data_IF_530158308869
#
_entry.id   IF_530158308869
#
_cell.length_a   1.000
_cell.length_b   1.000
_cell.length_c   1.000
_cell.angle_alpha   90.00
_cell.angle_beta   90.00
_cell.angle_gamma   90.00
#
_symmetry.space_group_name_H-M   'P 1'
#
loop_
_entity.id
_entity.type
_entity.pdbx_description
1 polymer ?
#
# COMPACT_ATOMS: atom_id res chain seq x y z
N UNK A 1 -59.82 -7.08 3.55
CA UNK A 1 -58.79 -6.80 3.41
C UNK A 1 -57.32 -7.19 2.84
N UNK A 2 -57.23 -6.69 1.57
CA UNK A 2 -56.00 -7.01 1.05
C UNK A 2 -54.93 -6.58 1.21
N UNK A 3 -53.93 -7.33 2.13
CA UNK A 3 -52.56 -7.09 2.38
C UNK A 3 -51.72 -6.86 1.08
N UNK A 4 -51.21 -5.49 0.50
CA UNK A 4 -50.71 -6.03 -0.68
C UNK A 4 -48.51 -5.66 0.17
N UNK A 5 -48.05 -6.47 0.18
CA UNK A 5 -46.46 -6.80 0.23
C UNK A 5 -45.71 -6.27 -0.82
N UNK A 6 -45.74 -4.70 -0.72
CA UNK A 6 -44.37 -3.95 -1.28
C UNK A 6 -43.32 -4.71 -1.08
N UNK A 7 -42.68 -5.63 -1.73
CA UNK A 7 -41.08 -6.00 -1.73
C UNK A 7 -40.59 -5.24 -2.53
N UNK A 8 -39.57 -3.65 -1.86
CA UNK A 8 -38.91 -3.41 -2.50
C UNK A 8 -37.44 -4.01 -2.52
N UNK A 9 -36.94 -3.91 -4.00
CA UNK A 9 -36.08 -4.96 -4.72
C UNK A 9 -34.89 -4.23 -3.68
N UNK A 10 -34.38 -4.67 -3.05
CA UNK A 10 -33.00 -4.29 -2.16
C UNK A 10 -31.97 -3.91 -3.39
N UNK A 11 -31.79 -3.03 -3.55
CA UNK A 11 -30.65 -2.76 -4.48
C UNK A 11 -29.17 -2.96 -3.96
N UNK A 12 -29.14 -4.09 -4.01
CA UNK A 12 -27.38 -4.21 -3.83
C UNK A 12 -26.59 -2.83 -4.96
N UNK A 13 -25.89 -1.85 -4.32
CA UNK A 13 -25.37 -1.59 -4.42
C UNK A 13 -23.91 -2.19 -4.40
N UNK A 14 -23.86 -2.43 -5.93
CA UNK A 14 -22.23 -2.85 -6.69
C UNK A 14 -21.60 -1.85 -6.24
N UNK A 15 -20.78 -1.78 -5.18
CA UNK A 15 -19.05 -1.48 -4.88
C UNK A 15 -18.54 -1.67 -5.83
N UNK A 16 -18.62 0.02 -6.49
CA UNK A 16 -18.13 0.08 -7.66
C UNK A 16 -16.45 -0.53 -7.22
N UNK A 17 -15.47 -0.83 -8.40
CA UNK A 17 -14.66 -1.52 -7.98
C UNK A 17 -13.48 -0.26 -7.74
N UNK A 18 -13.15 -0.23 -6.16
CA UNK A 18 -12.32 1.24 -5.80
C UNK A 18 -11.63 1.89 -5.67
N UNK A 19 -11.00 3.04 -6.26
CA UNK A 19 -10.42 3.79 -6.67
C UNK A 19 -8.76 3.27 -5.79
N UNK A 20 -7.93 2.73 -6.99
CA UNK A 20 -6.84 2.16 -6.16
C UNK A 20 -5.83 3.46 -6.71
N UNK A 21 -5.09 3.94 -5.82
CA UNK A 21 -3.83 5.38 -5.84
C UNK A 21 -2.77 4.82 -5.12
N UNK A 22 -1.46 4.80 -5.94
CA UNK A 22 -0.23 4.70 -5.71
C UNK A 22 0.45 5.89 -5.87
N UNK A 23 0.87 6.26 -4.17
CA UNK A 23 1.41 7.41 -3.90
C UNK A 23 3.18 7.08 -3.85
N UNK A 24 3.77 7.86 -4.50
CA UNK A 24 5.07 7.79 -4.34
C UNK A 24 6.14 9.25 -4.93
N UNK A 25 7.34 9.38 -4.02
CA UNK A 25 8.36 9.85 -4.61
C UNK A 25 9.06 10.10 -5.78
N UNK A 26 9.61 11.02 -5.92
CA UNK A 26 10.51 11.15 -7.41
C UNK A 26 11.41 10.03 -7.28
N UNK A 27 12.28 9.50 -6.50
CA UNK A 27 13.28 8.64 -6.62
C UNK A 27 12.38 6.87 -6.34
N UNK A 28 11.54 6.51 -6.54
CA UNK A 28 10.14 5.33 -6.11
C UNK A 28 9.54 5.30 -7.29
N UNK A 29 9.69 6.09 -8.12
CA UNK A 29 8.82 6.21 -9.21
C UNK A 29 8.44 4.99 -10.23
N UNK A 30 9.70 4.40 -10.65
CA UNK A 30 9.89 3.13 -11.30
C UNK A 30 9.52 2.39 -10.48
N UNK A 31 9.26 1.60 -9.32
CA UNK A 31 8.68 1.14 -8.19
C UNK A 31 7.35 1.21 -8.87
N UNK A 32 6.76 2.86 -8.53
CA UNK A 32 5.22 2.95 -8.67
C UNK A 32 5.07 2.58 -9.88
N UNK A 33 5.33 2.37 -11.09
CA UNK A 33 5.24 2.32 -12.72
C UNK A 33 5.10 0.42 -12.63
N UNK A 34 6.11 0.18 -11.99
CA UNK A 34 6.33 -1.64 -12.28
C UNK A 34 5.25 -2.21 -11.22
N UNK A 35 5.05 -1.44 -9.87
CA UNK A 35 3.60 -2.27 -10.18
C UNK A 35 2.30 -1.96 -10.05
N UNK A 36 2.12 -0.21 -10.82
CA UNK A 36 0.86 -0.12 -11.65
C UNK A 36 0.70 -1.08 -12.60
N UNK A 37 1.73 -1.38 -13.45
CA UNK A 37 1.88 -2.43 -14.51
C UNK A 37 1.61 -3.56 -14.24
N UNK A 38 2.13 -4.13 -13.06
CA UNK A 38 1.65 -5.32 -12.60
C UNK A 38 0.18 -5.78 -12.30
N UNK A 39 0.02 -4.80 -11.33
CA UNK A 39 -1.32 -4.77 -10.74
C UNK A 39 -2.56 -4.42 -11.69
N UNK A 40 -2.03 -3.45 -12.88
CA UNK A 40 -3.10 -3.29 -14.05
C UNK A 40 -3.18 -5.17 -15.10
N UNK A 41 -2.13 -6.04 -14.98
CA UNK A 41 -1.79 -7.11 -15.76
C UNK A 41 -2.98 -8.23 -15.12
N UNK A 42 -3.19 -8.04 -13.99
CA UNK A 42 -4.37 -8.78 -12.65
C UNK A 42 -5.32 -8.06 -12.98
N UNK A 43 -5.77 -6.85 -13.70
CA UNK A 43 -7.00 -6.67 -13.36
C UNK A 43 -7.37 -5.17 -12.43
N UNK A 44 -6.78 -4.47 -11.91
CA UNK A 44 -6.82 -3.85 -11.32
C UNK A 44 -5.95 -2.38 -11.51
N UNK A 45 -6.53 -1.57 -11.86
CA UNK A 45 -6.40 -0.14 -12.66
C UNK A 45 -5.64 0.67 -11.15
N UNK A 46 -4.98 1.41 -11.34
CA UNK A 46 -4.19 2.15 -10.49
C UNK A 46 -3.49 3.21 -11.07
N UNK A 47 -3.70 4.72 -10.53
CA UNK A 47 -3.53 6.41 -10.56
C UNK A 47 -2.29 6.02 -9.86
N UNK A 48 -0.80 6.35 -10.40
CA UNK A 48 0.13 7.11 -9.43
C UNK A 48 -0.32 8.65 -9.27
N UNK A 49 0.24 9.03 -7.92
CA UNK A 49 0.13 10.57 -7.89
C UNK A 49 1.53 10.56 -6.91
N UNK A 50 2.03 11.87 -7.60
CA UNK A 50 3.38 12.58 -6.10
C UNK A 50 2.32 12.77 -5.26
N UNK A 51 3.62 13.50 -4.47
CA UNK A 51 3.08 13.91 -2.96
C UNK A 51 2.66 15.02 -3.17
N UNK A 52 2.97 16.19 -4.54
CA UNK A 52 2.53 17.66 -4.63
C UNK A 52 0.94 17.36 -5.49
N UNK A 53 0.67 16.06 -5.67
CA UNK A 53 -0.53 16.10 -6.14
C UNK A 53 -1.66 15.31 -5.58
N UNK A 54 -1.18 15.43 -4.19
CA UNK A 54 -2.32 14.56 -3.24
C UNK A 54 -3.42 15.15 -3.08
N UNK A 55 -3.57 16.67 -2.89
CA UNK A 55 -4.87 17.10 -3.06
C UNK A 55 -6.05 16.69 -3.89
N UNK A 56 -5.79 15.94 -5.21
CA UNK A 56 -6.32 15.36 -5.95
C UNK A 56 -7.33 14.38 -5.05
N UNK A 57 -6.67 13.82 -4.21
CA UNK A 57 -7.64 12.87 -3.45
C UNK A 57 -8.63 13.17 -2.93
N UNK A 58 -8.85 14.95 -2.47
CA UNK A 58 -9.74 14.82 -2.15
C UNK A 58 -11.02 15.34 -3.08
N UNK A 59 -11.30 14.90 -4.34
CA UNK A 59 -12.00 15.20 -5.67
C UNK A 59 -12.16 13.66 -5.56
N UNK A 60 -11.84 12.79 -5.47
CA UNK A 60 -11.69 11.29 -6.01
C UNK A 60 -12.21 10.78 -4.98
N UNK A 61 -12.81 9.68 -5.01
CA UNK A 61 -13.45 8.75 -4.21
C UNK A 61 -11.94 7.11 -4.16
N UNK A 62 -11.36 7.63 -3.32
CA UNK A 62 -10.01 7.06 -3.03
C UNK A 62 -10.31 5.42 -1.89
N UNK A 63 -10.45 4.73 -2.64
CA UNK A 63 -10.77 3.57 -1.44
C UNK A 63 -9.58 2.94 -1.19
N UNK A 64 -8.24 2.55 -1.87
CA UNK A 64 -7.47 2.39 -1.89
C UNK A 64 -6.30 3.33 -1.93
N UNK A 65 -5.34 3.29 -1.01
CA UNK A 65 -3.89 4.06 -0.77
C UNK A 65 -3.00 2.92 -0.97
N UNK A 66 -1.79 3.31 -1.81
CA UNK A 66 -0.67 2.39 -1.76
C UNK A 66 0.43 3.39 -1.64
N UNK A 67 1.03 3.51 -0.57
CA UNK A 67 2.20 4.23 -0.28
C UNK A 67 3.89 3.68 -0.57
N UNK A 68 4.07 4.38 -1.79
CA UNK A 68 5.62 3.53 -1.78
C UNK A 68 6.75 4.70 -1.37
N UNK A 69 7.36 4.01 -0.09
CA UNK A 69 8.35 5.13 0.71
C UNK A 69 8.64 4.64 2.24
N UNK A 70 9.59 4.65 2.92
CA UNK A 70 9.52 4.83 4.43
C UNK A 70 9.95 6.01 4.82
N UNK A 71 9.66 6.16 6.21
CA UNK A 71 9.47 7.18 7.39
C UNK A 71 10.58 8.11 6.74
N UNK A 72 11.83 7.82 6.83
CA UNK A 72 13.00 8.42 5.67
C UNK A 72 12.48 9.29 4.25
N UNK A 73 11.52 8.80 3.62
CA UNK A 73 11.20 9.17 1.88
C UNK A 73 10.93 10.53 2.33
N UNK A 74 11.17 11.21 1.18
CA UNK A 74 11.91 12.82 0.91
C UNK A 74 10.55 13.13 0.24
N UNK A 75 10.33 14.69 -0.19
CA UNK A 75 8.76 15.00 -0.85
C UNK A 75 7.80 14.70 0.08
N UNK A 76 7.83 14.57 1.72
CA UNK A 76 6.72 15.08 2.51
C UNK A 76 6.30 13.28 2.32
N UNK A 77 6.91 12.52 2.28
CA UNK A 77 5.96 10.92 2.03
C UNK A 77 6.58 10.10 3.59
N UNK A 78 7.41 10.50 4.27
CA UNK A 78 7.93 10.19 5.51
C UNK A 78 7.27 10.76 6.65
N UNK A 79 7.00 12.03 6.31
CA UNK A 79 5.51 12.61 7.04
C UNK A 79 4.16 12.11 7.08
N UNK A 80 3.93 11.80 6.06
CA UNK A 80 2.44 11.17 5.29
C UNK A 80 2.21 9.52 6.10
N UNK A 81 3.87 8.74 6.11
CA UNK A 81 3.69 7.37 6.40
C UNK A 81 3.81 7.11 8.22
N UNK A 82 4.50 8.49 8.54
CA UNK A 82 4.40 8.56 9.83
C UNK A 82 2.87 8.40 10.84
N UNK A 83 2.15 9.01 9.87
CA UNK A 83 0.70 9.18 10.63
C UNK A 83 -0.41 7.88 10.75
N UNK A 84 0.47 7.37 9.70
CA UNK A 84 -0.41 5.35 10.03
C UNK A 84 0.91 4.73 10.37
N UNK A 85 1.76 4.86 11.11
CA UNK A 85 2.63 3.65 11.33
C UNK A 85 2.97 3.99 13.03
N UNK A 86 2.87 2.77 13.63
CA UNK A 86 3.43 2.84 14.97
C UNK A 86 4.67 3.20 15.32
N UNK A 87 5.53 3.76 16.66
CA UNK A 87 6.52 4.30 17.21
C UNK A 87 7.58 2.64 16.67
N UNK A 88 7.06 1.94 17.12
CA UNK A 88 7.74 0.02 17.08
C UNK A 88 8.02 -0.26 15.94
N UNK A 89 6.57 -0.29 14.90
CA UNK A 89 6.92 0.01 12.73
C UNK A 89 7.85 1.00 12.61
N UNK A 90 8.14 2.22 12.50
CA UNK A 90 8.78 2.95 12.28
C UNK A 90 10.28 2.81 12.54
N UNK A 91 10.23 2.51 14.22
CA UNK A 91 11.56 1.93 14.19
C UNK A 91 12.05 0.42 13.93
N UNK A 92 11.19 -0.19 13.58
CA UNK A 92 11.91 -1.39 12.59
C UNK A 92 11.87 -1.66 11.29
N UNK A 93 11.47 -0.35 10.62
CA UNK A 93 12.32 -0.21 9.15
C UNK A 93 13.34 0.89 9.51
N UNK A 94 13.82 0.92 10.60
CA UNK A 94 15.24 2.10 10.26
C UNK A 94 16.08 0.98 10.43
N UNK A 95 16.24 -0.96 10.41
CA UNK A 95 17.29 -1.59 10.52
C UNK A 95 17.53 -1.56 8.81
N UNK A 96 18.95 -1.86 9.10
CA UNK A 96 19.53 -2.17 7.58
C UNK A 96 18.84 -3.29 7.03
N UNK A 97 18.07 -3.30 5.32
CA UNK A 97 18.01 -4.61 4.90
C UNK A 97 16.19 -4.45 5.08
N UNK A 98 15.61 -3.54 6.22
CA UNK A 98 14.49 -4.08 6.66
C UNK A 98 13.36 -3.82 5.40
N UNK A 99 12.36 -4.71 5.14
CA UNK A 99 11.62 -4.26 4.18
C UNK A 99 9.75 -4.20 5.48
N UNK A 100 9.01 -3.64 4.99
CA UNK A 100 7.88 -3.41 5.76
C UNK A 100 6.56 -3.66 4.52
N UNK A 101 5.69 -4.48 4.92
CA UNK A 101 4.39 -4.36 4.48
C UNK A 101 3.38 -3.94 5.58
N UNK A 102 2.56 -2.82 5.75
CA UNK A 102 1.50 -2.60 5.96
C UNK A 102 0.12 -2.23 5.80
N UNK A 103 -0.76 -3.31 5.94
CA UNK A 103 -2.28 -2.56 5.51
C UNK A 103 -2.97 -1.84 7.01
N UNK A 104 -3.21 -0.78 7.17
CA UNK A 104 -4.18 0.08 7.54
C UNK A 104 -5.62 0.48 7.38
N UNK A 105 -6.64 0.26 8.24
CA UNK A 105 -7.37 1.28 7.91
C UNK A 105 -8.24 2.30 8.61
N UNK A 106 -8.05 3.30 7.65
CA UNK A 106 -8.36 4.95 8.63
C UNK A 106 -9.54 5.36 7.54
N UNK A 107 -10.82 6.16 8.09
CA UNK A 107 -11.67 6.75 7.49
C UNK A 107 -12.33 6.05 6.45
N UNK A 108 -12.36 4.81 6.13
CA UNK A 108 -12.92 3.78 5.35
C UNK A 108 -12.59 3.50 4.29
N UNK A 109 -10.93 3.95 4.44
CA UNK A 109 -9.97 3.81 3.22
C UNK A 109 -8.85 2.65 3.46
N UNK A 110 -8.49 1.88 2.63
CA UNK A 110 -7.62 1.00 3.21
C UNK A 110 -6.01 1.96 2.50
N UNK A 111 -4.99 1.60 3.83
CA UNK A 111 -3.79 2.29 3.46
C UNK A 111 -2.82 0.97 3.08
N UNK A 112 -1.80 1.04 2.39
CA UNK A 112 -1.21 -0.56 2.60
C UNK A 112 -0.04 0.37 1.96
N UNK A 113 1.04 0.39 2.75
CA UNK A 113 2.51 1.05 2.81
C UNK A 113 3.79 0.03 2.68
N UNK A 114 4.11 0.38 1.71
CA UNK A 114 5.46 -0.22 1.36
C UNK A 114 6.80 0.16 1.31
N UNK A 115 7.21 -0.10 2.56
CA UNK A 115 8.56 0.67 2.34
C UNK A 115 10.06 -0.24 2.60
N UNK A 116 10.96 0.03 2.27
CA UNK A 116 12.41 -0.02 1.98
C UNK A 116 13.12 0.97 2.95
N UNK A 117 14.51 0.35 3.25
CA UNK A 117 15.39 1.71 3.73
C UNK A 117 15.84 2.59 2.90
N UNK A 118 15.96 1.53 1.53
CA UNK A 118 16.82 2.19 0.22
C UNK A 118 15.81 1.63 -1.11
N UNK A 119 16.40 2.61 -2.11
CA UNK A 119 15.49 2.46 -3.25
C UNK A 119 15.40 1.20 -3.47
N UNK A 120 16.03 0.46 -3.68
CA UNK A 120 16.60 -0.92 -3.92
C UNK A 120 15.77 -1.37 -3.42
N UNK A 121 15.64 -1.87 -2.14
CA UNK A 121 14.60 -2.45 -0.89
C UNK A 121 13.27 -2.35 -1.33
N UNK A 122 13.15 -0.72 -1.49
CA UNK A 122 11.73 -0.20 -2.07
C UNK A 122 11.03 -1.48 -2.73
N UNK A 123 11.81 -1.53 -4.19
CA UNK A 123 11.63 -2.14 -5.47
C UNK A 123 11.59 -3.73 -4.98
N UNK A 124 12.54 -4.29 -4.27
CA UNK A 124 12.28 -5.60 -3.70
C UNK A 124 11.01 -5.79 -2.73
N UNK A 125 10.56 -5.11 -2.07
CA UNK A 125 9.38 -5.11 -1.14
C UNK A 125 8.23 -5.29 -2.08
N UNK A 126 8.39 -4.20 -3.15
CA UNK A 126 7.12 -3.99 -4.24
C UNK A 126 6.59 -5.48 -4.66
N UNK A 127 8.30 -6.28 -5.38
CA UNK A 127 8.08 -7.38 -5.92
C UNK A 127 7.74 -8.86 -5.02
N UNK A 128 8.28 -8.68 -3.65
CA UNK A 128 8.10 -9.67 -2.75
C UNK A 128 7.07 -9.76 -2.71
N UNK A 129 6.18 -8.61 -1.95
CA UNK A 129 5.14 -8.67 -1.39
C UNK A 129 3.48 -8.40 -2.56
N UNK A 130 3.79 -8.80 -3.82
CA UNK A 130 2.85 -8.47 -5.00
C UNK A 130 2.09 -9.28 -4.88
N UNK A 131 1.97 -10.84 -4.62
CA UNK A 131 0.82 -11.63 -4.42
C UNK A 131 0.23 -11.23 -3.39
N UNK A 132 0.88 -10.77 -2.38
CA UNK A 132 -0.40 -10.55 -0.95
C UNK A 132 -0.91 -8.99 -1.06
N UNK A 133 -0.54 -7.72 -1.98
CA UNK A 133 -0.62 -6.98 -2.33
C UNK A 133 -2.42 -7.22 -2.92
N UNK A 134 -2.29 -7.98 -4.05
CA UNK A 134 -3.58 -8.35 -4.71
C UNK A 134 -4.43 -9.45 -3.60
N UNK A 135 -3.77 -9.91 -3.27
CA UNK A 135 -4.70 -10.70 -2.09
C UNK A 135 -5.27 -10.02 -1.34
N UNK A 136 -4.94 -8.54 -0.75
CA UNK A 136 -5.69 -7.14 0.29
C UNK A 136 -6.38 -6.70 -0.89
N UNK A 137 -5.82 -6.33 -1.92
CA UNK A 137 -6.69 -5.66 -2.93
C UNK A 137 -8.20 -6.03 -3.10
N UNK A 138 -8.23 -7.39 -3.62
CA UNK A 138 -9.08 -8.58 -3.65
C UNK A 138 -10.41 -8.67 -2.10
N UNK A 139 -9.75 -8.62 -1.34
CA UNK A 139 -10.44 -8.76 -0.05
C UNK A 139 -11.59 -7.19 0.04
N UNK A 140 -12.82 -7.51 0.34
CA UNK A 140 -13.69 -6.49 0.54
C UNK A 140 -13.32 -5.80 1.42
N UNK A 141 -13.17 -4.00 1.35
CA UNK A 141 -13.26 -2.91 2.50
C UNK A 141 -14.40 -3.56 3.68
N UNK A 142 -13.64 -4.41 5.10
CA UNK A 142 -14.59 -4.60 6.18
C UNK A 142 -13.87 -3.73 7.38
N UNK A 143 -14.83 -2.77 7.53
CA UNK A 143 -14.08 -2.42 9.02
C UNK A 143 -14.33 -3.55 10.26
N UNK A 144 -13.35 -3.92 10.54
CA UNK A 144 -13.47 -5.43 11.17
C UNK A 144 -12.17 -6.09 10.90
N UNK A 145 -11.44 -6.38 9.92
CA UNK A 145 -10.41 -7.30 9.69
C UNK A 145 -9.43 -6.35 10.19
N UNK A 146 -8.76 -7.06 11.62
CA UNK A 146 -7.67 -6.61 12.36
C UNK A 146 -6.64 -6.65 11.43
N UNK A 147 -5.68 -5.29 11.55
CA UNK A 147 -4.38 -5.02 10.51
C UNK A 147 -3.23 -6.15 10.68
N UNK A 148 -3.20 -7.15 9.39
CA UNK A 148 -2.65 -7.97 9.53
C UNK A 148 -0.97 -7.58 8.67
N UNK A 149 -0.52 -6.62 10.05
CA UNK A 149 0.93 -6.54 9.79
C UNK A 149 1.86 -7.72 9.50
N UNK A 150 2.68 -7.78 8.58
CA UNK A 150 3.76 -8.73 8.40
C UNK A 150 4.80 -8.29 7.83
N UNK A 151 6.06 -8.00 8.51
CA UNK A 151 7.06 -7.77 8.68
C UNK A 151 7.85 -8.91 8.12
N UNK A 152 8.85 -8.38 7.52
CA UNK A 152 10.09 -9.35 6.83
C UNK A 152 11.08 -8.19 6.92
N UNK A 153 12.06 -8.80 8.03
CA UNK A 153 13.47 -8.44 8.17
C UNK A 153 14.34 -9.28 7.25
N UNK A 154 14.78 -9.37 6.29
CA UNK A 154 15.38 -10.39 5.05
C UNK A 154 17.33 -9.38 5.55
N UNK A 155 17.29 -9.70 6.94
CA UNK A 155 18.83 -9.74 6.85
C UNK A 155 19.38 -10.34 6.19
N UNK A 156 20.36 -9.34 5.19
CA UNK A 156 21.17 -9.95 4.16
C UNK A 156 22.08 -10.41 5.19
N UNK A 157 22.69 -12.13 4.30
CA UNK A 157 23.73 -12.64 5.14
C UNK A 157 24.75 -11.91 4.81
N UNK A 158 25.63 -11.98 5.60
CA UNK A 158 27.17 -11.10 5.41
C UNK A 158 27.51 -11.32 3.84
N UNK A 159 27.86 -10.38 3.14
CA UNK A 159 28.81 -10.28 2.06
C UNK A 159 29.74 -11.19 2.37
N UNK A 160 30.14 -12.46 2.40
CA UNK A 160 31.37 -12.90 2.24
C UNK A 160 31.86 -13.12 0.98
N UNK A 161 32.50 -11.75 0.92
CA UNK A 161 33.60 -11.16 -0.17
C UNK A 161 35.00 -12.01 0.88
N UNK A 162 35.48 -13.31 -0.40
CA UNK A 162 36.46 -13.77 0.58
C UNK A 162 37.32 -12.88 -0.21
N UNK A 163 38.02 -12.06 0.73
CA UNK A 163 39.02 -11.41 0.30
C UNK A 163 40.70 -12.44 0.21
N UNK A 164 40.82 -12.43 -1.52
CA UNK A 164 41.88 -13.18 -1.61
C UNK A 164 43.38 -12.22 -0.87
N UNK A 165 43.89 -13.50 0.04
CA UNK A 165 45.42 -13.42 0.58
C UNK A 165 46.12 -14.58 0.42
#
# INVERSE_FOLDING_TARGET
>A
MLIFFLILPTISVLSSPGLVVIVSNSIDIEAARQLNKALLKNGVSCFILRSDELWKMEHYPVDTLIILGGPQAYEGIGEMVANYLTEEEEASLMEEGAMGFFVKFKEGKRIIILAGNTRNETKEAVTYFFEKILSVLKTPISEGIKANVIMVVVGTEPSSTPVGG
#
